data_IF_234872726411
#
_entry.id   IF_234872726411
#
_cell.length_a   1.000
_cell.length_b   1.000
_cell.length_c   1.000
_cell.angle_alpha   90.00
_cell.angle_beta   90.00
_cell.angle_gamma   90.00
#
_symmetry.space_group_name_H-M   'P 1'
#
loop_
_entity.id
_entity.type
_entity.pdbx_description
1 polymer ?
#
# COMPACT_ATOMS: atom_id res chain seq x y z
N UNK A 1 13.05 -11.76 -15.60
CA UNK A 1 13.21 -11.40 -14.21
C UNK A 1 11.52 -11.13 -13.94
N UNK A 2 10.83 -12.06 -13.17
CA UNK A 2 9.68 -11.36 -12.54
C UNK A 2 9.66 -10.65 -11.77
N UNK A 3 9.26 -9.25 -11.95
CA UNK A 3 8.90 -8.15 -11.26
C UNK A 3 7.72 -8.10 -10.14
N UNK A 4 8.38 -9.13 -9.12
CA UNK A 4 7.78 -9.35 -8.13
C UNK A 4 6.79 -8.44 -7.07
N UNK A 5 5.58 -8.68 -6.36
CA UNK A 5 5.06 -7.67 -5.65
C UNK A 5 5.42 -7.62 -4.05
N UNK A 6 6.24 -6.69 -3.83
CA UNK A 6 6.59 -6.48 -2.57
C UNK A 6 5.95 -5.30 -1.72
N UNK A 7 6.15 -5.76 -0.55
CA UNK A 7 5.36 -4.92 0.74
C UNK A 7 5.75 -3.72 0.86
N UNK A 8 5.51 -2.38 0.85
CA UNK A 8 5.56 -1.28 0.52
C UNK A 8 5.43 -0.88 2.21
N UNK A 9 4.32 -0.99 2.65
CA UNK A 9 3.64 -0.37 4.32
C UNK A 9 2.35 -1.26 4.02
N UNK A 10 2.43 -2.01 5.94
CA UNK A 10 0.92 -1.76 6.45
C UNK A 10 0.27 -0.52 6.92
N UNK A 11 -1.35 -0.63 6.45
CA UNK A 11 -2.07 0.69 7.04
C UNK A 11 -2.99 0.11 7.99
N UNK A 12 -4.11 1.44 8.90
CA UNK A 12 -4.58 0.66 9.94
C UNK A 12 -5.71 0.68 9.50
N UNK A 13 -5.82 1.15 8.19
CA UNK A 13 -7.24 1.02 7.30
C UNK A 13 -7.35 1.37 5.84
N UNK A 14 -8.31 0.65 5.37
CA UNK A 14 -8.19 1.17 3.52
C UNK A 14 -8.07 2.79 3.42
N UNK A 15 -8.58 3.53 4.16
CA UNK A 15 -8.65 5.08 3.65
C UNK A 15 -7.26 5.32 3.42
N UNK A 16 -6.26 5.31 4.80
CA UNK A 16 -4.98 5.91 4.62
C UNK A 16 -4.26 4.97 3.75
N UNK A 17 -4.73 3.40 3.17
CA UNK A 17 -3.82 3.22 2.18
C UNK A 17 -4.46 3.45 0.58
N UNK A 18 -5.87 4.14 0.72
CA UNK A 18 -6.04 4.67 -0.40
C UNK A 18 -5.77 6.30 -0.62
N UNK A 19 -5.05 6.92 -0.02
CA UNK A 19 -4.79 8.41 0.25
C UNK A 19 -3.03 8.17 -0.61
N UNK A 20 -2.55 6.82 0.02
CA UNK A 20 -0.90 6.79 -0.25
C UNK A 20 -1.12 5.64 -1.81
N UNK A 21 -2.30 5.79 -2.25
CA UNK A 21 -2.22 5.39 -3.35
C UNK A 21 -2.62 6.12 -4.51
N UNK A 22 -3.17 7.31 -4.34
CA UNK A 22 -3.44 8.49 -5.28
C UNK A 22 -2.05 9.04 -4.98
N UNK A 23 -1.39 9.19 -4.08
CA UNK A 23 0.17 10.21 -4.38
C UNK A 23 0.96 9.10 -4.83
N UNK A 24 1.39 7.53 -4.97
CA UNK A 24 2.19 6.76 -5.74
C UNK A 24 1.77 6.90 -7.14
N UNK A 25 0.49 6.81 -7.46
CA UNK A 25 -0.20 6.65 -8.56
C UNK A 25 -0.31 8.26 -9.20
N UNK A 26 0.11 9.34 -8.59
CA UNK A 26 0.40 10.85 -9.39
C UNK A 26 1.96 10.39 -9.69
N UNK A 27 3.11 9.88 -8.90
CA UNK A 27 4.07 9.76 -9.25
C UNK A 27 4.05 8.71 -10.45
N UNK A 28 3.31 7.69 -10.74
CA UNK A 28 3.89 6.80 -11.80
C UNK A 28 3.55 5.58 -11.75
N UNK A 29 3.94 5.04 -9.85
CA UNK A 29 3.84 4.33 -9.25
C UNK A 29 3.06 3.24 -8.87
N UNK A 30 2.61 1.57 -9.31
CA UNK A 30 1.30 2.00 -9.15
C UNK A 30 1.52 0.47 -8.21
N UNK A 31 0.41 1.18 -7.41
CA UNK A 31 0.02 0.43 -5.77
C UNK A 31 -1.05 -0.62 -5.84
N UNK A 32 -0.95 -1.94 -5.45
CA UNK A 32 -1.80 -3.37 -4.87
C UNK A 32 -1.97 -2.77 -3.95
N UNK A 33 -3.55 -3.09 -3.90
CA UNK A 33 -3.79 -3.06 -2.05
C UNK A 33 -4.35 -4.66 -2.08
N UNK A 34 -3.69 -5.28 -0.83
CA UNK A 34 -3.92 -6.39 -0.58
C UNK A 34 -4.56 -6.56 1.19
N UNK A 35 -5.70 -6.41 1.22
CA UNK A 35 -6.22 -6.71 2.56
C UNK A 35 -6.96 -8.38 2.89
N UNK A 36 -6.83 -8.12 4.02
CA UNK A 36 -7.47 -10.00 4.57
C UNK A 36 -8.82 -9.50 5.24
N UNK A 37 -9.79 -9.17 4.87
CA UNK A 37 -10.72 -8.56 5.45
C UNK A 37 -12.27 -9.36 4.71
N UNK A 38 -11.71 -10.88 4.06
CA UNK A 38 -12.42 -11.72 3.78
C UNK A 38 -13.61 -11.05 2.44
N UNK A 39 -13.10 -10.08 1.85
CA UNK A 39 -13.50 -9.85 0.37
C UNK A 39 -14.48 -8.43 0.92
N UNK A 40 -14.77 -7.70 2.23
CA UNK A 40 -15.03 -6.93 3.18
C UNK A 40 -16.24 -7.31 4.03
N UNK A 41 -16.54 -8.58 3.96
CA UNK A 41 -17.43 -9.13 5.23
C UNK A 41 -16.79 -8.78 6.82
N UNK A 42 -15.78 -8.56 6.65
CA UNK A 42 -15.21 -8.64 7.95
C UNK A 42 -14.17 -7.11 8.60
N UNK A 43 -14.74 -5.52 7.94
CA UNK A 43 -13.89 -4.80 7.65
C UNK A 43 -13.41 -4.17 9.30
N UNK A 44 -14.29 -5.01 10.69
CA UNK A 44 -13.57 -4.68 11.83
C UNK A 44 -12.00 -5.87 12.07
N UNK A 45 -11.98 -6.48 11.25
CA UNK A 45 -10.59 -7.28 11.41
C UNK A 45 -9.78 -6.40 10.23
N UNK A 46 -9.67 -5.22 10.03
CA UNK A 46 -8.55 -4.47 9.28
C UNK A 46 -7.50 -3.50 10.17
N UNK A 47 -7.97 -3.37 11.46
CA UNK A 47 -6.89 -2.70 12.31
C UNK A 47 -5.92 -4.03 13.28
N UNK A 48 -6.78 -5.24 12.90
CA UNK A 48 -5.79 -6.16 13.85
C UNK A 48 -5.26 -6.88 13.05
N UNK A 49 -5.21 -7.02 11.47
CA UNK A 49 -4.17 -7.79 10.56
C UNK A 49 -3.75 -6.43 9.32
N UNK A 50 -4.21 -5.30 9.27
CA UNK A 50 -3.76 -4.61 8.52
C UNK A 50 -4.07 -4.61 6.89
N UNK A 51 -3.97 -2.96 6.51
CA UNK A 51 -4.40 -3.15 5.00
C UNK A 51 -2.91 -3.03 4.05
N UNK A 52 -2.46 -4.16 3.30
CA UNK A 52 -1.17 -3.78 3.32
C UNK A 52 -0.86 -3.20 1.86
N UNK A 53 -0.01 -2.03 0.95
CA UNK A 53 0.45 -1.67 -0.12
C UNK A 53 1.36 -2.71 -0.32
N UNK A 54 1.56 -3.19 -1.91
CA UNK A 54 2.30 -3.91 -2.28
C UNK A 54 2.82 -3.41 -3.64
N UNK A 55 3.95 -2.97 -3.98
CA UNK A 55 4.34 -1.98 -5.28
C UNK A 55 5.41 -3.53 -5.99
N UNK A 56 5.81 -2.68 -7.48
CA UNK A 56 6.71 -3.76 -7.75
C UNK A 56 8.05 -3.67 -7.10
N UNK A 57 9.04 -4.47 -6.92
CA UNK A 57 10.56 -4.72 -6.40
C UNK A 57 11.33 -3.13 -7.17
N UNK A 58 11.17 -3.56 -8.53
CA UNK A 58 12.41 -2.40 -9.17
C UNK A 58 11.75 -0.82 -8.82
N UNK A 59 10.29 -0.78 -7.86
CA UNK A 59 9.67 0.75 -7.58
C UNK A 59 9.79 1.24 -5.77
N UNK A 60 9.99 -0.78 -5.51
CA UNK A 60 10.55 -0.13 -3.97
C UNK A 60 10.83 0.80 -2.98
N UNK A 61 12.14 1.34 -3.84
CA UNK A 61 12.75 2.63 -3.19
C UNK A 61 12.40 3.81 -3.48
N UNK A 62 11.85 4.14 -4.49
CA UNK A 62 11.38 4.89 -4.81
C UNK A 62 10.07 5.78 -4.28
N UNK A 63 8.93 4.26 -3.64
CA UNK A 63 7.87 4.53 -2.94
C UNK A 63 8.18 4.68 -1.57
N UNK A 64 8.92 4.55 -1.41
CA UNK A 64 9.17 4.67 0.29
C UNK A 64 10.04 5.93 0.40
N UNK A 65 10.84 6.41 -0.67
CA UNK A 65 11.16 7.67 -0.59
C UNK A 65 9.98 9.15 -0.66
N UNK A 66 8.98 8.65 -1.50
CA UNK A 66 7.32 9.19 -1.73
C UNK A 66 7.18 9.20 -0.67
N UNK A 67 6.77 7.98 0.32
CA UNK A 67 6.18 8.15 1.50
C UNK A 67 6.67 8.82 2.40
N UNK A 68 7.93 8.87 2.57
CA UNK A 68 8.50 9.45 3.73
C UNK A 68 8.88 11.06 3.56
N UNK A 69 8.76 11.48 2.54
CA UNK A 69 8.28 12.63 2.29
C UNK A 69 7.03 13.53 2.63
N UNK A 70 6.34 12.75 2.89
CA UNK A 70 4.70 12.86 2.96
C UNK A 70 4.34 12.84 4.61
N UNK A 71 4.59 12.35 4.99
CA UNK A 71 4.87 12.34 6.62
C UNK A 71 5.58 13.33 7.59
N UNK A 72 6.22 14.32 6.87
CA UNK A 72 6.64 15.69 7.30
C UNK A 72 6.00 16.53 6.86
#
# INVERSE_FOLDING_TARGET
MSDDLVILHIFPSETEANIVRSMLDAEGISAALFKDDAGGMHPHLQPTRGVTRKVRDSELKEAQTILAASDN
#
